data_IF_860963479540
#
_entry.id   IF_860963479540
#
_cell.length_a   1.000
_cell.length_b   1.000
_cell.length_c   1.000
_cell.angle_alpha   90.00
_cell.angle_beta   90.00
_cell.angle_gamma   90.00
#
_symmetry.space_group_name_H-M   'P 1'
#
loop_
_entity.id
_entity.type
_entity.pdbx_description
1 polymer ?
#
# COMPACT_ATOMS: atom_id res chain seq x y z
N UNK A 1 -2.11 -4.30 -21.52
CA UNK A 1 -2.03 -3.28 -20.45
C UNK A 1 -1.63 -1.97 -22.04
N UNK A 2 -2.34 -1.32 -21.65
CA UNK A 2 -2.43 0.37 -22.50
C UNK A 2 -1.56 1.30 -22.15
N UNK A 3 -0.40 1.73 -22.77
CA UNK A 3 0.50 2.52 -22.84
C UNK A 3 0.56 3.34 -21.37
N UNK A 4 -0.51 3.86 -21.09
CA UNK A 4 -0.91 4.78 -20.25
C UNK A 4 -1.02 4.10 -18.68
N UNK A 5 -1.38 2.77 -18.44
CA UNK A 5 -1.13 1.81 -17.63
C UNK A 5 0.58 1.68 -17.06
N UNK A 6 1.15 1.10 -18.64
CA UNK A 6 2.43 0.87 -18.29
C UNK A 6 3.50 2.41 -17.37
N UNK A 7 3.09 3.77 -18.08
CA UNK A 7 3.47 4.95 -17.84
C UNK A 7 3.49 4.65 -16.36
N UNK A 8 1.88 4.71 -15.66
CA UNK A 8 1.60 4.93 -14.66
C UNK A 8 2.62 4.20 -13.02
N UNK A 9 2.71 3.10 -14.07
CA UNK A 9 3.50 1.61 -13.04
C UNK A 9 4.82 2.27 -12.68
N UNK A 10 5.34 2.76 -14.48
CA UNK A 10 7.26 3.25 -14.76
C UNK A 10 6.72 4.41 -13.67
N UNK A 11 6.13 5.43 -13.46
CA UNK A 11 6.27 6.32 -12.19
C UNK A 11 6.24 6.01 -11.07
N UNK A 12 5.01 5.11 -10.40
CA UNK A 12 5.10 4.55 -9.17
C UNK A 12 6.10 3.44 -8.74
N UNK A 13 6.84 2.94 -10.02
CA UNK A 13 7.67 2.32 -9.04
C UNK A 13 9.17 3.10 -8.59
N UNK A 14 8.92 4.22 -9.26
CA UNK A 14 10.02 5.71 -8.14
C UNK A 14 9.13 6.18 -7.26
N UNK A 15 8.59 5.61 -7.13
CA UNK A 15 7.23 6.22 -5.35
C UNK A 15 6.71 6.60 -5.43
N UNK A 16 5.49 6.95 -4.31
CA UNK A 16 3.87 7.15 -4.42
C UNK A 16 3.35 8.68 -4.69
N UNK A 17 2.41 8.67 -5.70
CA UNK A 17 1.74 9.66 -6.24
C UNK A 17 0.49 9.87 -5.93
N UNK A 18 0.19 11.53 -5.96
CA UNK A 18 -1.55 11.69 -6.51
C UNK A 18 -1.96 11.13 -7.58
N UNK A 19 -3.34 11.22 -7.90
CA UNK A 19 -3.88 11.33 -8.73
C UNK A 19 -3.68 12.72 -9.57
N UNK A 20 -3.39 13.68 -8.81
CA UNK A 20 -3.51 14.74 -9.42
C UNK A 20 -1.55 15.13 -10.24
N UNK A 21 -0.40 14.06 -9.50
CA UNK A 21 0.48 14.02 -9.88
C UNK A 21 0.78 13.82 -11.12
N UNK A 22 -0.03 12.16 -10.92
CA UNK A 22 -0.21 11.40 -12.61
C UNK A 22 -0.76 12.15 -13.50
N UNK A 23 -1.82 12.48 -13.30
CA UNK A 23 -2.30 13.59 -14.16
C UNK A 23 -1.76 14.26 -14.73
N UNK A 24 -0.40 15.15 -14.05
CA UNK A 24 0.09 16.19 -14.49
C UNK A 24 1.40 15.77 -14.99
N UNK A 25 1.56 14.52 -14.81
CA UNK A 25 3.26 13.56 -15.50
C UNK A 25 2.72 13.41 -17.12
N UNK A 26 1.24 12.87 -17.00
CA UNK A 26 0.87 12.06 -18.38
C UNK A 26 -0.20 12.86 -19.35
N UNK A 27 0.11 14.00 -18.93
CA UNK A 27 -0.75 14.76 -19.32
C UNK A 27 -2.74 14.62 -19.96
N UNK A 28 -2.71 13.72 -18.80
CA UNK A 28 -4.47 13.32 -18.54
C UNK A 28 -5.24 14.03 -17.45
N UNK A 29 -6.61 13.79 -17.59
CA UNK A 29 -7.09 14.52 -17.00
C UNK A 29 -7.19 13.50 -15.37
N UNK A 30 -7.57 13.96 -14.33
CA UNK A 30 -7.34 13.35 -13.12
C UNK A 30 -8.49 12.23 -12.84
N UNK A 31 -9.67 12.30 -14.06
CA UNK A 31 -10.66 11.29 -14.01
C UNK A 31 -10.48 10.08 -14.42
N UNK A 32 -9.65 10.31 -15.73
CA UNK A 32 -9.02 9.34 -16.17
C UNK A 32 -7.90 8.60 -15.65
N UNK A 33 -7.15 9.37 -15.17
CA UNK A 33 -5.89 8.97 -14.10
C UNK A 33 -6.84 7.61 -12.88
N UNK A 34 -7.52 8.45 -12.29
CA UNK A 34 -8.29 7.77 -11.39
C UNK A 34 -9.04 6.39 -12.00
N UNK A 35 -9.58 6.37 -12.93
CA UNK A 35 -10.11 5.03 -13.66
C UNK A 35 -9.45 4.62 -14.02
N UNK A 36 -8.35 4.69 -14.47
CA UNK A 36 -7.46 3.79 -14.30
C UNK A 36 -6.69 2.81 -13.15
N UNK A 37 -6.31 3.66 -12.68
CA UNK A 37 -6.02 3.19 -10.97
C UNK A 37 -6.86 2.47 -10.71
N UNK A 38 -8.00 2.43 -10.36
CA UNK A 38 -9.02 1.92 -9.83
C UNK A 38 -9.56 0.40 -10.39
N UNK A 39 -9.20 0.06 -11.70
CA UNK A 39 -9.36 -0.73 -13.57
C UNK A 39 -7.49 -1.99 -13.03
N UNK A 40 -6.94 -1.27 -12.34
CA UNK A 40 -6.14 -1.93 -12.09
C UNK A 40 -5.83 -2.75 -10.49
N UNK A 41 -6.90 -3.03 -9.94
CA UNK A 41 -7.22 -3.71 -8.88
C UNK A 41 -6.00 -3.51 -7.67
N UNK A 42 -5.49 -4.76 -7.58
CA UNK A 42 -4.99 -5.25 -6.38
C UNK A 42 -3.27 -4.46 -7.16
N UNK A 43 -3.11 -4.38 -8.15
CA UNK A 43 -1.74 -3.92 -8.83
C UNK A 43 -0.89 -2.65 -8.04
N UNK A 44 -2.21 -1.74 -7.26
CA UNK A 44 -1.99 -0.36 -6.80
C UNK A 44 -2.76 -0.36 -5.25
N UNK A 45 -2.22 0.01 -4.65
CA UNK A 45 -2.99 0.74 -3.26
C UNK A 45 -3.17 2.35 -3.30
N UNK A 46 -4.46 2.70 -2.81
CA UNK A 46 -4.95 3.54 -2.62
C UNK A 46 -4.99 3.84 -0.94
N UNK A 47 -4.00 5.41 -0.05
CA UNK A 47 -3.70 4.98 0.85
C UNK A 47 -4.01 6.85 1.03
N UNK A 48 -4.11 6.86 2.68
CA UNK A 48 -4.63 8.19 2.89
C UNK A 48 -6.08 8.65 2.96
N UNK A 49 -6.10 10.26 3.19
CA UNK A 49 -7.27 10.64 2.60
C UNK A 49 -7.64 12.17 2.43
N UNK A 50 -8.34 12.70 1.74
CA UNK A 50 -8.73 13.98 1.24
C UNK A 50 -6.98 14.22 0.71
N UNK A 51 -6.43 15.42 0.89
CA UNK A 51 -5.32 15.93 0.25
C UNK A 51 -3.86 14.88 0.61
N UNK A 52 -3.72 13.88 1.51
CA UNK A 52 -3.13 13.17 1.73
C UNK A 52 -2.56 11.67 1.09
N UNK A 53 -4.37 11.66 0.94
CA UNK A 53 -4.42 10.53 -0.80
C UNK A 53 -3.53 10.68 -1.70
N UNK A 54 -2.79 9.28 -1.78
CA UNK A 54 -1.55 8.72 -2.74
C UNK A 54 -1.64 7.22 -3.12
N UNK A 55 -0.81 7.07 -4.37
CA UNK A 55 -0.78 5.57 -4.74
C UNK A 55 0.10 4.85 -4.51
N UNK A 56 0.60 3.78 -4.35
CA UNK A 56 1.53 2.63 -4.32
C UNK A 56 1.24 2.16 -5.47
N UNK A 57 2.99 1.73 -5.78
CA UNK A 57 2.37 0.32 -6.74
C UNK A 57 2.89 -1.03 -5.55
N UNK A 58 1.93 -2.14 -6.18
CA UNK A 58 2.00 -3.49 -5.23
C UNK A 58 3.75 -4.21 -5.36
N UNK A 59 4.56 -4.70 -5.03
CA UNK A 59 5.40 -5.17 -5.38
C UNK A 59 5.40 -6.85 -5.04
N UNK A 60 5.16 -8.00 -5.85
CA UNK A 60 5.47 -9.04 -5.33
C UNK A 60 6.87 -9.32 -5.38
N UNK A 61 6.79 -10.41 -4.20
CA UNK A 61 8.60 -11.18 -3.70
C UNK A 61 7.78 -13.05 -4.27
N UNK A 62 9.07 -12.67 -5.15
CA UNK A 62 9.11 -13.85 -6.12
C UNK A 62 9.83 -14.94 -5.20
N UNK A 63 10.37 -15.13 -4.27
CA UNK A 63 10.45 -16.33 -2.97
C UNK A 63 9.26 -16.43 -2.19
N UNK A 64 8.38 -15.84 -2.65
CA UNK A 64 7.17 -16.17 -1.51
C UNK A 64 6.05 -17.01 -2.57
N UNK A 65 6.18 -16.60 -3.71
CA UNK A 65 5.26 -17.12 -4.60
C UNK A 65 4.84 -18.79 -4.94
N UNK A 66 5.85 -19.54 -4.28
CA UNK A 66 5.21 -20.96 -4.01
C UNK A 66 4.37 -21.17 -2.98
N UNK A 67 3.64 -20.41 -1.78
CA UNK A 67 3.13 -20.32 -0.96
C UNK A 67 1.64 -19.78 -1.39
N UNK A 68 1.42 -19.54 -2.81
CA UNK A 68 0.37 -18.88 -3.65
C UNK A 68 -0.87 -18.58 -3.05
N UNK A 69 -0.85 -17.62 -2.30
CA UNK A 69 -2.52 -16.57 -2.33
C UNK A 69 -2.37 -15.77 -2.86
N UNK A 70 -3.35 -14.88 -3.91
CA UNK A 70 -3.69 -13.95 -4.31
C UNK A 70 -3.01 -12.89 -3.70
N UNK A 71 -2.67 -12.14 -2.41
CA UNK A 71 -2.33 -11.21 -1.51
C UNK A 71 -0.66 -11.41 -1.15
N UNK A 72 0.04 -12.50 -2.10
CA UNK A 72 1.14 -12.46 -1.53
C UNK A 72 2.34 -11.13 -1.55
N UNK A 73 1.68 -9.90 -1.22
CA UNK A 73 2.73 -8.63 -0.92
C UNK A 73 1.80 -8.22 0.43
N UNK A 74 0.61 -8.57 1.22
CA UNK A 74 0.08 -8.19 1.99
C UNK A 74 0.64 -9.10 3.34
N UNK A 75 0.73 -8.63 4.37
CA UNK A 75 1.16 -9.66 5.80
C UNK A 75 0.38 -9.26 6.92
N UNK A 76 -0.02 -9.92 7.35
CA UNK A 76 -1.19 -9.52 8.00
C UNK A 76 -0.12 -9.09 9.60
N UNK A 77 0.05 -8.36 10.46
CA UNK A 77 0.61 -8.16 11.61
C UNK A 77 -0.47 -8.41 13.03
N UNK A 78 0.04 -8.89 14.11
CA UNK A 78 -0.40 -10.12 15.08
C UNK A 78 0.66 -9.13 15.73
N UNK A 79 -0.05 -8.97 16.86
CA UNK A 79 0.17 -8.73 18.58
C UNK A 79 -0.14 -9.53 19.66
N UNK A 80 0.72 -10.53 20.12
CA UNK A 80 0.74 -10.90 21.00
C UNK A 80 0.09 -9.86 22.41
N UNK A 81 -0.87 -10.58 23.01
CA UNK A 81 -0.71 -9.65 24.11
C UNK A 81 -0.44 -10.59 25.67
N UNK A 82 -0.57 -9.86 27.04
CA UNK A 82 -0.15 -10.39 27.65
C UNK A 82 -0.59 -11.91 28.22
N UNK A 83 -2.04 -12.13 27.75
CA UNK A 83 -2.64 -13.31 28.54
C UNK A 83 -2.66 -14.60 27.24
N UNK A 84 -1.77 -14.08 26.20
CA UNK A 84 -1.09 -14.72 24.91
C UNK A 84 -2.68 -14.66 23.95
N UNK A 85 -3.34 -14.48 23.89
CA UNK A 85 -4.02 -13.65 23.07
C UNK A 85 -3.24 -13.11 21.65
N UNK A 86 -3.96 -13.05 20.40
CA UNK A 86 -3.43 -12.61 19.32
C UNK A 86 -4.22 -11.74 19.30
N UNK A 87 -4.19 -10.13 18.33
CA UNK A 87 -4.84 -9.25 18.14
C UNK A 87 -3.99 -8.89 17.11
N UNK A 88 -5.14 -8.62 15.64
CA UNK A 88 -4.51 -7.95 14.25
C UNK A 88 -4.66 -6.83 14.58
N UNK A 89 -3.37 -6.03 14.23
CA UNK A 89 -3.19 -4.52 14.47
C UNK A 89 -2.78 -4.11 13.18
N UNK A 90 -2.06 -4.42 11.85
CA UNK A 90 -1.89 -3.80 11.04
C UNK A 90 -1.71 -4.77 9.42
N UNK A 91 -2.29 -4.42 8.61
CA UNK A 91 -1.88 -4.84 7.27
C UNK A 91 -0.16 -4.43 6.47
N UNK A 92 0.67 -5.24 6.41
CA UNK A 92 1.79 -5.02 5.87
C UNK A 92 2.10 -4.65 4.39
N UNK A 93 2.00 -3.68 3.53
CA UNK A 93 2.06 -3.77 2.07
C UNK A 93 3.60 -3.88 1.69
N UNK A 94 4.09 -4.85 0.71
CA UNK A 94 5.13 -4.20 0.29
C UNK A 94 5.16 -3.73 -0.75
N UNK A 95 5.60 -2.61 -1.00
CA UNK A 95 5.19 -1.67 -2.27
C UNK A 95 6.47 -1.08 -3.12
N UNK A 96 6.37 -0.61 -3.71
CA UNK A 96 7.74 0.32 -4.79
C UNK A 96 8.11 1.55 -3.91
N UNK A 97 9.16 2.06 -3.32
CA UNK A 97 10.46 1.83 -4.00
C UNK A 97 10.63 0.06 -3.71
N UNK A 98 11.64 -0.12 -3.90
CA UNK A 98 12.65 -1.49 -3.47
C UNK A 98 12.52 -2.18 -2.68
N UNK A 99 12.89 -0.87 -1.56
CA UNK A 99 12.96 -1.41 -0.11
C UNK A 99 11.73 -0.63 0.54
N UNK A 100 10.58 -0.45 0.32
CA UNK A 100 9.50 0.11 0.86
C UNK A 100 8.64 -0.47 1.19
N UNK A 101 8.12 -0.13 2.18
CA UNK A 101 6.72 -0.73 3.12
C UNK A 101 5.45 0.11 3.02
N UNK A 102 3.80 -0.29 3.08
CA UNK A 102 3.11 0.64 3.20
C UNK A 102 2.38 -0.02 4.47
N UNK A 103 2.41 0.41 5.47
CA UNK A 103 1.23 -0.16 7.03
C UNK A 103 0.13 0.56 6.76
N UNK A 104 -0.63 -0.18 6.97
CA UNK A 104 -1.93 0.10 7.37
C UNK A 104 -2.41 -0.74 8.94
N UNK A 105 -2.19 0.43 9.73
CA UNK A 105 -2.55 -0.22 11.44
C UNK A 105 -4.19 0.41 11.37
N UNK A 106 -4.86 -0.44 12.58
CA UNK A 106 -6.18 -0.44 13.05
C UNK A 106 -6.08 0.16 14.14
N UNK A 107 -6.65 1.01 14.22
CA UNK A 107 -6.57 2.20 15.95
C UNK A 107 -8.32 1.84 16.18
N UNK A 108 -8.17 1.32 17.12
CA UNK A 108 -9.68 1.17 17.98
C UNK A 108 -9.49 2.93 18.53
N UNK A 109 -10.61 3.82 18.47
CA UNK A 109 -10.80 4.99 19.05
C UNK A 109 -11.47 4.75 20.36
N UNK A 110 -11.93 5.81 21.10
CA UNK A 110 -12.07 6.20 22.61
C UNK A 110 -14.15 5.57 22.39
N UNK A 111 -14.54 5.92 21.26
CA UNK A 111 -15.42 5.27 20.85
C UNK A 111 -15.97 4.05 20.74
N UNK A 112 -14.78 2.90 20.32
CA UNK A 112 -15.03 1.76 19.94
C UNK A 112 -14.68 1.49 18.38
N UNK A 113 -14.33 2.51 17.38
CA UNK A 113 -14.46 2.58 16.66
C UNK A 113 -13.19 2.78 15.74
N UNK A 114 -13.04 1.42 14.67
CA UNK A 114 -11.86 1.26 13.92
C UNK A 114 -11.77 2.04 12.89
N UNK A 115 -10.44 3.23 13.04
CA UNK A 115 -9.87 3.99 12.47
C UNK A 115 -8.91 3.47 11.70
N UNK A 116 -8.42 3.21 10.34
CA UNK A 116 -7.25 3.17 9.60
C UNK A 116 -6.58 4.34 9.50
N UNK A 117 -5.61 3.90 9.95
CA UNK A 117 -3.79 4.89 9.58
C UNK A 117 -2.74 4.31 8.65
N UNK A 118 -2.20 4.95 7.93
CA UNK A 118 -1.38 4.80 6.97
C UNK A 118 -0.06 5.37 7.18
N UNK A 119 1.06 4.48 7.06
CA UNK A 119 2.22 4.83 7.12
C UNK A 119 3.55 3.98 6.38
N UNK A 120 3.95 5.21 5.48
CA UNK A 120 5.00 4.54 4.56
C UNK A 120 6.25 4.66 5.33
N UNK A 121 6.66 3.81 4.87
CA UNK A 121 8.38 3.24 5.04
C UNK A 121 9.38 3.42 3.96
N UNK A 122 10.54 3.45 3.99
CA UNK A 122 11.40 3.88 2.74
C UNK A 122 11.96 2.39 2.90
N UNK A 123 12.31 1.62 4.32
CA UNK A 123 12.63 0.84 4.51
C UNK A 123 11.70 -0.29 5.48
N UNK A 124 12.22 -1.89 5.59
CA UNK A 124 12.05 -2.48 6.73
C UNK A 124 11.35 -1.81 8.08
N UNK A 125 9.90 -1.77 8.37
CA UNK A 125 10.38 -0.93 9.58
C UNK A 125 10.94 -1.51 10.77
N UNK A 126 11.78 -0.66 11.61
CA UNK A 126 12.47 -0.83 12.59
C UNK A 126 11.81 -1.97 13.46
N UNK A 127 10.58 -1.27 14.03
CA UNK A 127 9.99 -1.81 15.04
C UNK A 127 9.59 -3.61 14.56
N UNK A 128 9.54 -3.84 13.14
CA UNK A 128 9.35 -4.92 12.80
C UNK A 128 10.86 -6.14 12.61
N UNK A 129 11.94 -5.10 12.50
CA UNK A 129 13.35 -5.85 12.55
C UNK A 129 13.73 -6.40 13.87
N UNK A 130 12.99 -5.66 14.73
CA UNK A 130 13.79 -6.05 16.25
C UNK A 130 12.92 -6.82 16.81
N UNK A 131 11.51 -7.84 16.65
CA UNK A 131 10.91 -8.80 16.42
C UNK A 131 11.46 -10.51 16.11
#
# INVERSE_FOLDING_TARGET
>A
MSDAESNIISILQTGPASSADLAQRLNLDTSTVTRRLSAMGAQVIRAGKGRSTRWYLSRALPLLAGQSRADDSVFPIYRVNPDGSMTKIANLHVVYPQDAFLVEFFRVNSTGQTKTEWHFYESLPWWLADM
#
